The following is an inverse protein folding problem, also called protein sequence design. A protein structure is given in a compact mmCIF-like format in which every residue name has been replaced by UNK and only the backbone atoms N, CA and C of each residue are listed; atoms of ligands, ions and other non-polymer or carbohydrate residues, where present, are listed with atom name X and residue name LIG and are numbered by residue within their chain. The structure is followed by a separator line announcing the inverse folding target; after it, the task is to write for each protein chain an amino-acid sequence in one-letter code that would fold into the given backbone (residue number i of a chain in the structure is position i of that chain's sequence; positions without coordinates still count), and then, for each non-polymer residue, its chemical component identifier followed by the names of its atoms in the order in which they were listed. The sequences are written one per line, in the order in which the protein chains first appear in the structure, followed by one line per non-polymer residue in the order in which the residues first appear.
data_IF_369180928116
#
_entry.id   IF_369180928116
#
_cell.length_a   1.000
_cell.length_b   1.000
_cell.length_c   1.000
_cell.angle_alpha   90.00
_cell.angle_beta   90.00
_cell.angle_gamma   90.00
#
_symmetry.space_group_name_H-M   'P 1'
#
loop_
_entity.id
_entity.type
_entity.pdbx_description
1 polymer ?
#
# COMPACT_ATOMS: atom_id res chain seq x y z
N UNK A 1 -50.74 32.48 16.00
CA UNK A 1 -49.53 32.35 15.86
C UNK A 1 -48.89 33.86 17.02
N UNK A 2 -47.93 34.15 17.72
CA UNK A 2 -47.23 35.05 18.25
C UNK A 2 -46.39 35.41 16.92
N UNK A 3 -45.86 36.87 16.59
CA UNK A 3 -44.22 36.92 15.77
C UNK A 3 -43.14 36.66 16.53
N UNK A 4 -42.95 36.40 17.73
CA UNK A 4 -42.06 35.15 18.27
C UNK A 4 -41.91 34.04 17.55
N UNK A 5 -43.04 33.47 17.22
CA UNK A 5 -42.63 31.76 16.63
C UNK A 5 -42.72 32.37 15.13
N UNK A 6 -43.07 33.14 14.50
CA UNK A 6 -42.64 33.59 13.13
C UNK A 6 -41.05 34.28 12.78
N UNK A 7 -40.90 34.80 13.58
CA UNK A 7 -38.79 35.08 13.24
C UNK A 7 -38.61 33.65 13.79
N UNK A 8 -38.66 32.93 14.76
CA UNK A 8 -38.04 31.70 15.18
C UNK A 8 -37.96 30.95 13.75
N UNK A 9 -39.13 30.71 13.29
CA UNK A 9 -39.71 29.68 12.38
C UNK A 9 -38.96 30.82 10.93
N UNK A 10 -38.60 31.86 11.07
CA UNK A 10 -37.71 32.23 9.74
C UNK A 10 -36.41 32.04 9.63
N UNK A 11 -35.77 32.41 11.44
CA UNK A 11 -34.39 32.36 11.16
C UNK A 11 -34.36 30.94 11.19
N UNK A 12 -34.81 29.77 11.60
CA UNK A 12 -34.75 28.24 11.87
C UNK A 12 -34.58 27.59 9.90
N UNK A 13 -35.37 28.48 9.23
CA UNK A 13 -35.63 28.20 7.95
C UNK A 13 -34.39 29.20 7.16
N UNK A 14 -33.80 29.90 7.38
CA UNK A 14 -32.71 30.56 7.36
C UNK A 14 -31.41 29.93 7.43
N UNK A 15 -31.36 29.10 8.75
CA UNK A 15 -30.79 28.33 8.90
C UNK A 15 -29.94 27.22 8.54
N UNK A 16 -31.27 26.19 7.98
CA UNK A 16 -31.43 25.36 7.21
C UNK A 16 -31.43 25.29 6.11
N UNK A 17 -31.48 27.29 5.26
CA UNK A 17 -30.70 27.16 4.08
C UNK A 17 -29.57 27.16 3.80
N UNK A 18 -29.13 27.67 4.84
CA UNK A 18 -27.37 27.51 5.31
C UNK A 18 -26.73 26.09 5.56
N UNK A 19 -27.17 25.09 5.78
CA UNK A 19 -26.78 24.60 6.41
C UNK A 19 -27.50 23.09 4.88
N UNK A 20 -28.40 23.21 4.07
CA UNK A 20 -28.34 22.74 2.79
C UNK A 20 -27.41 22.97 1.79
N UNK A 21 -26.79 24.25 1.96
CA UNK A 21 -25.67 24.79 1.16
C UNK A 21 -24.54 23.94 1.70
N UNK A 22 -24.30 23.51 2.84
CA UNK A 22 -22.91 22.95 3.60
C UNK A 22 -22.95 21.65 3.07
N UNK A 23 -24.91 20.87 2.90
CA UNK A 23 -24.65 19.74 2.32
C UNK A 23 -24.60 19.25 1.50
N UNK A 24 -24.94 20.59 0.80
CA UNK A 24 -24.80 20.37 -1.36
C UNK A 24 -23.36 20.05 -1.38
N UNK A 25 -22.54 21.01 -1.33
CA UNK A 25 -20.96 21.14 -1.03
C UNK A 25 -20.40 19.96 -0.93
N UNK A 26 -20.79 19.32 0.48
CA UNK A 26 -20.37 18.13 0.98
C UNK A 26 -20.48 16.89 0.28
N UNK A 27 -21.52 16.81 -0.29
CA UNK A 27 -22.30 15.71 -1.29
C UNK A 27 -21.61 15.66 -2.49
N UNK A 28 -21.29 16.62 -3.28
CA UNK A 28 -20.81 17.06 -4.49
C UNK A 28 -18.83 16.91 -4.13
N UNK A 29 -18.60 16.74 -3.31
CA UNK A 29 -17.28 16.46 -3.10
C UNK A 29 -16.68 15.07 -3.03
N UNK A 30 -17.94 14.42 -2.17
CA UNK A 30 -18.01 12.61 -1.77
C UNK A 30 -18.69 12.07 -3.26
N UNK A 31 -19.31 12.61 -4.37
CA UNK A 31 -19.88 12.50 -5.35
C UNK A 31 -19.13 13.07 -6.93
N UNK A 32 -18.03 12.04 -6.99
CA UNK A 32 -17.06 12.28 -7.81
C UNK A 32 -17.96 12.60 -9.54
N UNK A 33 -18.12 13.52 -10.15
CA UNK A 33 -19.02 13.66 -11.34
C UNK A 33 -17.76 12.07 -12.49
N UNK A 34 -18.85 10.80 -12.61
CA UNK A 34 -17.88 10.10 -13.40
C UNK A 34 -18.84 10.58 -14.71
N UNK A 35 -17.67 9.86 -15.83
CA UNK A 35 -18.40 9.84 -16.98
C UNK A 35 -19.12 9.52 -17.83
N UNK A 36 -19.47 7.99 -17.04
CA UNK A 36 -20.76 6.93 -17.00
C UNK A 36 -21.86 7.41 -16.19
N UNK A 37 -22.88 7.22 -16.76
CA UNK A 37 -24.20 6.69 -15.64
C UNK A 37 -24.37 5.84 -14.78
N UNK A 38 -24.13 5.90 -13.91
CA UNK A 38 -23.62 4.61 -12.47
C UNK A 38 -25.28 5.11 -12.10
N UNK A 39 -26.34 3.59 -11.91
CA UNK A 39 -27.07 3.74 -10.85
C UNK A 39 -27.14 4.03 -9.66
N UNK A 40 -25.92 3.52 -9.07
CA UNK A 40 -25.33 4.03 -7.72
C UNK A 40 -25.63 5.71 -7.63
N UNK A 41 -24.90 6.31 -8.16
CA UNK A 41 -25.21 7.56 -8.08
C UNK A 41 -26.44 8.06 -7.95
N UNK A 42 -27.25 7.90 -8.90
CA UNK A 42 -28.76 8.12 -9.13
C UNK A 42 -29.38 7.84 -7.72
N UNK A 43 -29.09 6.46 -7.53
CA UNK A 43 -29.92 5.99 -5.99
C UNK A 43 -29.55 7.37 -4.82
N UNK A 44 -28.44 7.13 -4.99
CA UNK A 44 -27.77 8.29 -3.75
C UNK A 44 -28.32 9.83 -3.86
N UNK A 45 -28.34 10.17 -4.84
CA UNK A 45 -28.53 11.58 -5.28
C UNK A 45 -30.36 11.60 -4.85
N UNK A 46 -30.90 10.49 -5.22
CA UNK A 46 -32.93 10.24 -4.66
C UNK A 46 -32.51 10.46 -3.13
N UNK A 47 -31.53 9.90 -2.39
CA UNK A 47 -31.67 9.23 -1.10
C UNK A 47 -31.16 10.57 -0.40
N UNK A 48 -30.02 11.10 -0.85
CA UNK A 48 -29.80 12.66 -0.34
C UNK A 48 -31.13 13.53 -0.01
N UNK A 49 -31.83 14.04 -0.94
CA UNK A 49 -32.85 14.65 -1.39
C UNK A 49 -34.01 14.26 -0.97
N UNK A 50 -34.60 13.17 -0.11
CA UNK A 50 -35.15 12.49 0.28
C UNK A 50 -34.75 12.64 2.07
N UNK A 51 -33.52 12.49 1.92
CA UNK A 51 -32.88 12.95 3.40
C UNK A 51 -32.91 14.30 3.85
N UNK A 52 -32.63 15.03 3.01
CA UNK A 52 -32.76 17.09 2.89
C UNK A 52 -34.05 17.00 3.08
N UNK A 53 -35.20 16.49 2.60
CA UNK A 53 -36.34 17.32 2.37
C UNK A 53 -37.02 16.85 3.75
N UNK A 54 -36.72 15.57 4.43
CA UNK A 54 -37.40 14.90 6.06
C UNK A 54 -36.42 16.19 6.74
N UNK A 55 -35.16 16.34 7.06
CA UNK A 55 -34.56 17.23 7.47
C UNK A 55 -35.43 18.44 7.45
N UNK A 56 -35.27 18.98 6.69
CA UNK A 56 -35.94 20.61 6.31
C UNK A 56 -37.40 20.21 6.95
N UNK A 57 -38.16 19.38 6.80
CA UNK A 57 -39.81 19.62 7.35
C UNK A 57 -39.86 18.95 8.56
N UNK A 58 -38.77 18.16 8.86
CA UNK A 58 -38.66 18.42 10.38
C UNK A 58 -38.77 19.51 11.46
N UNK A 59 -37.30 20.11 11.07
CA UNK A 59 -37.23 21.13 11.30
C UNK A 59 -38.66 22.61 11.73
N UNK A 60 -39.56 22.25 10.43
CA UNK A 60 -40.18 23.12 9.77
C UNK A 60 -42.12 22.67 11.06
N UNK A 61 -41.87 21.43 11.38
CA UNK A 61 -42.23 20.33 11.94
C UNK A 61 -42.57 21.07 13.59
N UNK A 62 -41.18 21.10 14.50
CA UNK A 62 -40.20 21.83 15.36
C UNK A 62 -40.93 23.25 15.41
N UNK A 63 -40.54 23.72 14.77
CA UNK A 63 -40.79 25.89 14.63
C UNK A 63 -42.04 26.01 14.51
N UNK A 64 -42.86 25.66 14.04
CA UNK A 64 -44.35 26.24 12.82
C UNK A 64 -45.15 24.83 12.67
N UNK A 65 -44.82 23.79 13.51
CA UNK A 65 -46.43 22.36 13.50
C UNK A 65 -46.25 21.98 11.53
N UNK A 66 -45.56 22.64 11.23
CA UNK A 66 -45.55 21.81 9.70
C UNK A 66 -46.30 22.65 8.90
N UNK A 67 -46.85 23.63 9.08
CA UNK A 67 -47.73 25.17 8.65
C UNK A 67 -46.65 25.62 7.21
N UNK A 68 -46.82 24.91 6.26
CA UNK A 68 -46.06 25.48 5.10
C UNK A 68 -46.49 26.55 4.44
N UNK A 69 -45.62 27.82 4.54
CA UNK A 69 -46.39 29.56 4.15
C UNK A 69 -45.35 29.35 3.27
N UNK A 70 -45.30 30.43 2.62
CA UNK A 70 -44.48 30.93 1.46
C UNK A 70 -43.44 31.59 1.78
N UNK A 71 -43.31 32.89 3.28
CA UNK A 71 -42.17 33.05 3.47
C UNK A 71 -40.83 32.27 4.00
N UNK A 72 -41.01 31.27 4.33
CA UNK A 72 -40.40 29.76 4.85
C UNK A 72 -39.92 29.40 3.73
N UNK A 73 -40.20 29.55 2.54
CA UNK A 73 -39.50 29.14 1.01
C UNK A 73 -38.11 30.03 0.94
N UNK A 74 -39.15 31.57 1.14
CA UNK A 74 -38.18 32.56 1.07
C UNK A 74 -36.72 32.74 1.87
N UNK A 75 -37.28 32.39 2.75
CA UNK A 75 -36.36 32.43 3.94
C UNK A 75 -34.93 31.40 3.70
N UNK A 76 -35.63 30.30 3.30
CA UNK A 76 -34.92 29.64 2.95
C UNK A 76 -33.60 29.52 2.24
N UNK A 77 -34.35 29.71 0.68
CA UNK A 77 -34.27 30.47 -0.05
C UNK A 77 -32.75 31.55 0.30
N UNK A 78 -33.28 32.42 0.85
CA UNK A 78 -32.25 33.34 1.26
C UNK A 78 -31.32 33.11 2.42
N UNK A 79 -31.20 31.96 3.26
CA UNK A 79 -30.28 31.27 4.09
C UNK A 79 -29.32 30.63 2.96
N UNK A 80 -29.92 29.61 1.96
CA UNK A 80 -28.96 29.43 1.05
C UNK A 80 -28.33 30.22 0.21
N UNK A 81 -28.87 31.02 -0.04
CA UNK A 81 -28.18 32.36 -0.90
C UNK A 81 -26.86 32.74 -0.24
N UNK A 82 -26.87 33.21 0.65
CA UNK A 82 -25.82 33.39 2.37
C UNK A 82 -24.59 32.44 2.30
N UNK A 83 -25.06 31.51 2.31
CA UNK A 83 -24.19 30.54 2.17
C UNK A 83 -23.09 30.47 0.76
N UNK A 84 -23.85 30.87 -0.40
CA UNK A 84 -23.28 30.54 -1.18
C UNK A 84 -22.41 31.72 -1.52
N UNK A 85 -22.73 32.58 -1.50
CA UNK A 85 -21.92 34.39 -1.11
C UNK A 85 -21.17 34.53 -0.28
N UNK A 86 -21.03 34.17 1.27
CA UNK A 86 -20.47 34.34 2.21
C UNK A 86 -19.44 32.95 2.66
N UNK A 87 -20.17 32.04 2.57
CA UNK A 87 -19.80 30.52 3.43
C UNK A 87 -19.12 29.84 2.77
N UNK A 88 -19.66 30.02 1.37
CA UNK A 88 -19.17 28.34 0.84
C UNK A 88 -17.56 28.31 0.42
N UNK A 89 -16.91 29.17 0.22
CA UNK A 89 -15.13 29.63 -0.11
C UNK A 89 -14.68 28.90 1.67
N UNK A 90 -15.24 29.62 2.33
CA UNK A 90 -14.63 29.15 3.65
C UNK A 90 -15.04 27.65 4.13
N UNK A 91 -16.15 26.99 4.04
CA UNK A 91 -16.65 25.76 4.07
C UNK A 91 -15.77 25.00 2.76
N UNK A 92 -15.45 25.01 2.04
CA UNK A 92 -14.77 24.19 1.19
C UNK A 92 -13.20 24.12 1.19
N UNK A 93 -12.68 24.87 1.78
CA UNK A 93 -11.08 25.15 2.61
C UNK A 93 -11.45 24.46 3.45
N UNK A 94 -12.11 24.40 5.03
CA UNK A 94 -12.06 24.01 5.96
C UNK A 94 -11.97 22.23 5.58
N UNK A 95 -13.64 21.92 4.51
CA UNK A 95 -13.76 20.34 4.92
C UNK A 95 -12.41 20.04 3.58
N UNK A 96 -11.64 20.51 2.76
CA UNK A 96 -10.54 20.04 2.10
C UNK A 96 -9.24 20.29 3.17
N UNK A 97 -8.70 21.18 3.71
CA UNK A 97 -8.58 21.23 5.40
C UNK A 97 -8.04 19.89 6.28
N UNK A 98 -9.54 19.81 6.39
CA UNK A 98 -10.12 18.25 7.02
C UNK A 98 -9.45 17.10 6.18
N UNK A 99 -9.50 16.52 5.20
CA UNK A 99 -9.32 15.64 4.67
C UNK A 99 -7.85 15.50 4.42
N UNK A 100 -7.85 16.63 3.87
CA UNK A 100 -5.82 16.23 3.85
C UNK A 100 -5.18 15.81 5.40
N UNK A 101 -6.11 16.72 6.08
CA UNK A 101 -5.10 16.66 7.84
C UNK A 101 -5.91 14.65 8.03
N UNK A 102 -7.04 14.48 8.01
CA UNK A 102 -7.12 12.61 8.12
C UNK A 102 -6.29 11.87 6.85
N UNK A 103 -6.26 12.31 5.68
CA UNK A 103 -5.49 11.18 4.89
C UNK A 103 -4.09 11.26 5.69
N UNK A 104 -3.16 12.70 5.99
CA UNK A 104 -2.05 12.65 6.48
C UNK A 104 -1.63 11.91 7.54
N UNK A 105 -3.05 12.06 8.63
CA UNK A 105 -3.15 11.30 10.16
C UNK A 105 -3.07 9.33 9.73
N UNK A 106 -4.08 9.20 9.03
CA UNK A 106 -3.87 8.21 8.14
C UNK A 106 -2.52 7.16 7.72
N UNK A 107 -1.46 8.19 6.79
CA UNK A 107 -0.39 8.06 6.50
C UNK A 107 0.47 7.28 7.30
N UNK A 108 0.09 8.96 8.42
CA UNK A 108 1.80 8.39 9.59
C UNK A 108 1.50 7.55 10.55
N UNK A 109 0.00 7.09 10.69
CA UNK A 109 -0.58 5.78 11.50
C UNK A 109 0.35 5.02 11.10
N UNK A 110 -0.07 4.53 8.81
CA UNK A 110 0.70 3.29 8.63
C UNK A 110 2.45 3.54 9.05
N UNK A 111 2.98 4.43 8.82
CA UNK A 111 4.44 4.54 8.40
C UNK A 111 4.75 4.05 10.06
N UNK A 112 4.14 4.49 11.39
CA UNK A 112 4.13 4.08 12.48
C UNK A 112 4.41 2.80 12.28
N UNK A 113 3.52 2.03 12.29
CA UNK A 113 3.33 0.61 12.25
C UNK A 113 4.27 -0.20 12.03
N UNK A 114 4.60 0.05 10.10
CA UNK A 114 5.20 -0.21 9.49
C UNK A 114 7.19 -0.16 10.10
N UNK A 115 7.37 1.63 10.94
CA UNK A 115 8.29 1.55 10.90
C UNK A 115 8.86 0.48 12.72
N UNK A 116 7.88 0.69 12.84
CA UNK A 116 7.65 -0.06 14.56
C UNK A 116 7.89 -2.05 14.48
N UNK A 117 6.69 -2.29 13.96
CA UNK A 117 6.86 -3.60 13.42
C UNK A 117 7.22 -4.43 12.50
N UNK A 118 6.87 -4.01 10.94
CA UNK A 118 7.22 -4.45 9.65
C UNK A 118 9.06 -4.53 9.56
N UNK A 119 10.18 -3.23 10.13
CA UNK A 119 11.13 -3.10 9.84
C UNK A 119 12.12 -3.77 10.81
N UNK A 120 11.79 -3.88 12.57
CA UNK A 120 12.53 -4.42 13.62
C UNK A 120 12.11 -6.35 13.25
N UNK A 121 11.54 -6.59 12.55
CA UNK A 121 10.90 -7.97 12.66
C UNK A 121 12.22 -8.27 11.05
N UNK A 122 11.91 -7.55 10.16
CA UNK A 122 12.88 -7.45 8.61
C UNK A 122 14.76 -7.66 9.06
N UNK A 123 14.71 -6.53 10.37
CA UNK A 123 16.22 -6.74 10.53
C UNK A 123 16.79 -7.74 11.12
N UNK A 124 16.06 -8.10 12.81
CA UNK A 124 16.37 -9.67 13.26
C UNK A 124 16.00 -11.02 12.58
N UNK A 125 14.55 -11.01 11.25
CA UNK A 125 15.42 -12.12 10.64
C UNK A 125 16.40 -11.83 9.53
N UNK A 126 17.13 -11.06 8.90
CA UNK A 126 18.04 -11.00 8.46
C UNK A 126 19.36 -11.09 9.44
N UNK A 127 19.33 -10.64 10.79
CA UNK A 127 20.49 -11.42 11.93
C UNK A 127 20.49 -12.67 12.17
N UNK A 128 19.09 -13.52 12.14
CA UNK A 128 19.08 -14.89 12.24
C UNK A 128 19.99 -15.42 11.01
N UNK A 129 19.40 -14.97 10.00
CA UNK A 129 20.00 -15.44 8.61
C UNK A 129 21.28 -15.65 8.42
N UNK A 130 22.06 -14.19 8.75
CA UNK A 130 23.63 -13.78 8.54
C UNK A 130 24.26 -14.99 9.83
N UNK A 131 23.44 -15.13 11.04
CA UNK A 131 24.38 -16.23 11.87
C UNK A 131 24.16 -17.77 11.48
N UNK A 132 22.99 -18.10 10.87
CA UNK A 132 22.76 -19.46 10.20
C UNK A 132 23.98 -19.75 8.91
N UNK A 133 24.14 -18.59 8.19
CA UNK A 133 25.20 -18.57 7.28
C UNK A 133 26.72 -18.64 8.02
N UNK A 134 26.70 -17.94 8.59
CA UNK A 134 28.05 -18.16 9.23
C UNK A 134 28.57 -19.00 10.54
N UNK A 135 27.33 -19.77 11.19
CA UNK A 135 27.70 -21.38 11.49
C UNK A 135 28.24 -22.16 10.57
N UNK A 136 26.65 -22.39 9.28
CA UNK A 136 27.33 -22.82 8.42
C UNK A 136 29.15 -23.57 7.47
N UNK A 137 29.06 -21.85 7.38
CA UNK A 137 30.12 -21.32 6.70
C UNK A 137 31.56 -22.02 7.13
N UNK A 138 31.40 -21.48 8.79
CA UNK A 138 31.98 -22.04 9.87
C UNK A 138 32.45 -23.78 10.19
N UNK A 139 31.14 -24.54 9.35
CA UNK A 139 31.32 -25.92 9.75
C UNK A 139 31.69 -26.16 9.16
N UNK A 140 31.23 -25.93 7.80
CA UNK A 140 32.02 -26.30 6.46
C UNK A 140 33.46 -26.40 6.15
N UNK A 141 34.19 -25.22 6.68
CA UNK A 141 35.86 -25.02 6.47
C UNK A 141 36.64 -25.99 7.27
N UNK A 142 35.75 -26.07 8.61
CA UNK A 142 36.50 -26.71 9.90
C UNK A 142 36.27 -28.25 9.10
N UNK A 143 35.36 -28.77 8.55
CA UNK A 143 35.41 -30.31 8.02
C UNK A 143 36.36 -30.49 6.44
N UNK A 144 36.30 -29.41 5.82
CA UNK A 144 36.81 -29.00 4.30
C UNK A 144 38.61 -28.90 5.30
N UNK A 145 39.06 -28.19 6.77
CA UNK A 145 40.38 -28.03 6.86
C UNK A 145 40.64 -29.81 7.64
N UNK A 146 39.94 -30.56 7.97
CA UNK A 146 39.83 -31.53 8.98
C UNK A 146 40.50 -32.83 7.35
N UNK A 147 39.46 -32.82 5.89
CA UNK A 147 39.39 -33.26 5.20
C UNK A 147 40.97 -33.05 4.43
N UNK A 148 41.34 -31.60 4.43
CA UNK A 148 42.70 -31.28 3.84
C UNK A 148 43.94 -31.78 4.48
N UNK A 149 43.63 -32.05 5.89
CA UNK A 149 44.30 -32.53 7.35
C UNK A 149 45.14 -33.96 6.78
N UNK A 150 43.71 -34.92 6.46
CA UNK A 150 44.40 -36.28 6.05
C UNK A 150 44.45 -36.52 4.48
N UNK A 151 43.58 -35.24 3.56
CA UNK A 151 44.38 -35.37 2.17
C UNK A 151 45.89 -35.25 1.88
N UNK A 152 46.48 -34.30 2.47
CA UNK A 152 47.63 -33.80 2.20
C UNK A 152 48.46 -35.18 2.13
N UNK A 153 48.84 -35.57 3.78
CA UNK A 153 49.53 -36.90 3.97
C UNK A 153 49.43 -37.78 3.24
N UNK A 154 48.19 -38.20 2.67
CA UNK A 154 47.53 -38.92 2.27
C UNK A 154 48.06 -39.08 0.52
N UNK A 155 48.14 -37.74 -0.09
CA UNK A 155 48.45 -37.81 -1.10
C UNK A 155 50.17 -37.81 -1.49
N UNK A 156 51.01 -37.33 -0.09
CA UNK A 156 52.20 -37.67 -0.23
C UNK A 156 52.77 -39.20 0.07
N UNK A 157 52.19 -40.08 0.67
CA UNK A 157 52.10 -40.90 0.70
C UNK A 157 52.19 -41.82 -0.52
N UNK A 158 50.98 -41.60 -1.20
CA UNK A 158 50.51 -42.00 -2.89
C UNK A 158 51.57 -42.01 -3.88
N UNK A 159 52.34 -40.60 -3.59
CA UNK A 159 52.97 -40.02 -4.25
C UNK A 159 54.74 -40.70 -3.97
N UNK A 160 54.80 -40.99 -2.53
CA UNK A 160 56.11 -41.84 -2.46
C UNK A 160 56.04 -42.94 -2.99
N UNK A 161 54.55 -44.11 -2.79
CA UNK A 161 54.23 -45.13 -3.31
C UNK A 161 54.49 -45.29 -4.96
N UNK A 162 53.75 -44.03 -5.26
CA UNK A 162 54.22 -44.13 -6.87
C UNK A 162 55.71 -43.70 -7.54
N UNK A 163 56.41 -42.80 -6.83
CA UNK A 163 57.93 -42.67 -6.95
C UNK A 163 58.45 -44.20 -6.80
N UNK A 164 57.77 -45.34 -5.81
CA UNK A 164 58.70 -46.33 -5.32
C UNK A 164 58.56 -47.68 -6.08
N UNK A 165 57.17 -47.63 -6.48
CA UNK A 165 57.20 -49.03 -7.47
C UNK A 165 57.59 -48.83 -8.83
N UNK A 166 58.05 -47.92 -9.06
CA UNK A 166 58.38 -47.50 -10.31
C UNK A 166 57.56 -47.42 -12.28
N UNK A 167 56.09 -46.80 -11.48
CA UNK A 167 55.43 -46.53 -12.38
C UNK A 167 56.00 -45.74 -13.36
N UNK A 168 56.53 -45.07 -13.22
CA UNK A 168 57.15 -43.95 -13.96
C UNK A 168 57.45 -44.19 -15.30
N UNK A 169 58.03 -45.98 -15.70
CA UNK A 169 58.22 -46.18 -16.71
C UNK A 169 57.06 -46.94 -17.02
N UNK A 170 56.07 -47.14 -16.48
CA UNK A 170 54.60 -47.59 -17.40
C UNK A 170 53.72 -46.30 -17.44
N UNK A 171 54.00 -45.12 -16.96
CA UNK A 171 53.29 -43.94 -17.62
C UNK A 171 54.14 -43.33 -18.58
N UNK A 172 54.99 -43.53 -18.77
CA UNK A 172 56.12 -43.32 -19.97
C UNK A 172 55.74 -44.13 -20.76
N UNK A 173 55.37 -45.41 -20.84
CA UNK A 173 54.88 -46.22 -21.99
C UNK A 173 54.05 -45.85 -22.56
N UNK A 174 52.68 -45.63 -21.86
CA UNK A 174 51.68 -45.39 -22.58
C UNK A 174 50.90 -44.01 -22.59
N UNK A 175 52.02 -43.09 -21.99
CA UNK A 175 52.28 -41.56 -22.40
C UNK A 175 51.27 -41.66 -24.24
N UNK A 176 52.39 -42.39 -25.01
CA UNK A 176 52.40 -41.77 -26.75
C UNK A 176 50.59 -42.32 -27.17
N UNK A 177 50.00 -43.18 -26.34
CA UNK A 177 48.56 -43.72 -26.75
C UNK A 177 47.66 -43.08 -26.26
N UNK A 178 47.58 -42.45 -25.38
CA UNK A 178 46.68 -41.24 -24.20
C UNK A 178 47.11 -39.76 -25.73
N UNK A 179 47.93 -39.68 -25.85
CA UNK A 179 48.11 -38.32 -26.69
C UNK A 179 47.43 -38.81 -28.13
N UNK A 180 47.57 -39.77 -28.11
CA UNK A 180 46.95 -40.23 -30.13
C UNK A 180 45.08 -40.35 -29.24
N UNK A 181 44.65 -40.61 -28.34
CA UNK A 181 43.22 -40.52 -28.21
C UNK A 181 42.36 -39.31 -27.63
N UNK A 182 43.98 -38.25 -26.90
CA UNK A 182 43.26 -37.18 -27.09
C UNK A 182 43.09 -36.33 -28.15
N UNK A 183 44.02 -36.49 -29.02
CA UNK A 183 43.90 -36.01 -30.76
C UNK A 183 42.61 -36.54 -31.43
N UNK A 184 42.38 -37.57 -31.28
CA UNK A 184 41.16 -38.38 -31.78
C UNK A 184 39.63 -37.42 -31.21
N UNK A 185 39.53 -37.33 -29.92
CA UNK A 185 38.62 -36.84 -29.54
C UNK A 185 38.56 -35.62 -30.02
N UNK A 186 39.83 -34.23 -29.77
CA UNK A 186 39.80 -33.36 -30.29
C UNK A 186 39.23 -33.33 -31.64
N UNK A 187 39.45 -34.02 -32.71
CA UNK A 187 38.93 -34.53 -34.39
C UNK A 187 37.86 -34.47 -34.13
N UNK A 188 37.26 -35.31 -33.53
CA UNK A 188 35.73 -35.65 -33.29
C UNK A 188 34.88 -34.23 -32.99
N UNK A 189 35.48 -33.74 -32.01
CA UNK A 189 34.76 -32.25 -31.51
C UNK A 189 34.89 -31.14 -32.30
N UNK A 190 35.55 -31.17 -33.12
CA UNK A 190 35.72 -30.42 -34.65
C UNK A 190 34.96 -30.77 -35.52
N UNK A 191 34.87 -31.84 -35.88
CA UNK A 191 33.35 -32.04 -37.06
C UNK A 191 32.17 -32.15 -36.43
N UNK A 192 31.92 -31.39 -35.59
CA UNK A 192 30.29 -31.22 -35.27
C UNK A 192 29.95 -29.78 -35.12
N UNK A 193 31.05 -28.51 -35.42
CA UNK A 193 30.44 -26.96 -35.98
C UNK A 193 30.83 -27.37 -37.56
#
# INVERSE_FOLDING_TARGET
MTLTIQFYTMLSMAAMGLYLGAAIDTYGRFTRKRPSVNWLVICNDILFWLVQALVVFYVLLQSNNGEIRFYIFLALLCGFAAYRALFQNFYQKLLERMIIRTIQFYQLTVKLILILFINPIKYLLKVLYSLCIMVLTACLTVLLFLFKLIWNPLRWILLLLYKWTGLNKLVNKYKPILNKIKEFIQSMRKKKE
#
